data_IF_775455192356
#
_entry.id   IF_775455192356
#
_cell.length_a   1.000
_cell.length_b   1.000
_cell.length_c   1.000
_cell.angle_alpha   90.00
_cell.angle_beta   90.00
_cell.angle_gamma   90.00
#
_symmetry.space_group_name_H-M   'P 1'
#
loop_
_entity.id
_entity.type
_entity.pdbx_description
1 polymer ?
#
# COMPACT_ATOMS: atom_id res chain seq x y z
N UNK A 1 -22.60 -4.98 39.03
CA UNK A 1 -21.89 -4.57 37.70
C UNK A 1 -20.30 -3.50 38.24
N UNK A 2 -19.23 -4.37 38.31
CA UNK A 2 -18.26 -3.30 38.83
C UNK A 2 -17.73 -2.53 38.19
N UNK A 3 -17.00 -1.53 38.16
CA UNK A 3 -16.30 -0.46 37.80
C UNK A 3 -14.97 -0.89 38.25
N UNK A 4 -14.14 -1.22 38.23
CA UNK A 4 -12.86 -1.05 38.61
C UNK A 4 -12.35 0.38 38.15
N UNK A 5 -12.06 1.30 39.26
CA UNK A 5 -11.48 2.29 39.78
C UNK A 5 -10.34 2.01 39.59
N UNK A 6 -9.70 2.75 38.13
CA UNK A 6 -8.24 2.39 38.49
C UNK A 6 -7.18 3.42 39.22
N UNK A 7 -6.20 3.00 40.10
CA UNK A 7 -5.32 4.34 40.77
C UNK A 7 -4.60 4.85 39.69
N UNK A 8 -4.72 6.49 40.63
CA UNK A 8 -3.56 7.13 39.41
C UNK A 8 -2.22 7.28 39.78
N UNK A 9 -1.65 6.51 40.06
CA UNK A 9 -0.69 5.60 40.56
C UNK A 9 -0.29 4.98 38.99
N UNK A 10 -1.03 4.22 38.80
CA UNK A 10 -0.91 2.80 37.80
C UNK A 10 -1.18 3.55 36.33
N UNK A 11 -2.38 4.11 36.68
CA UNK A 11 -2.54 5.38 35.24
C UNK A 11 -1.54 5.69 34.62
N UNK A 12 -0.41 6.53 35.41
CA UNK A 12 0.44 7.55 35.33
C UNK A 12 1.80 5.92 35.26
N UNK A 13 1.96 5.23 35.53
CA UNK A 13 2.98 4.53 35.15
C UNK A 13 2.66 3.52 33.55
N UNK A 14 1.32 3.56 33.52
CA UNK A 14 0.56 3.07 31.88
C UNK A 14 1.03 4.22 30.85
N UNK A 15 0.80 5.56 31.69
CA UNK A 15 1.19 6.43 30.40
C UNK A 15 3.03 6.78 30.60
N UNK A 16 3.45 6.16 30.92
CA UNK A 16 4.79 6.46 31.29
C UNK A 16 6.02 5.23 30.72
N UNK A 17 5.20 4.01 30.78
CA UNK A 17 5.47 3.22 29.28
C UNK A 17 4.99 3.33 28.01
N UNK A 18 4.22 4.17 27.53
CA UNK A 18 3.89 4.66 26.34
C UNK A 18 4.81 5.79 25.81
N UNK A 19 5.89 5.03 26.03
CA UNK A 19 7.21 5.79 25.60
C UNK A 19 7.01 6.61 23.70
N UNK A 20 7.85 7.40 23.80
CA UNK A 20 7.40 8.39 22.50
C UNK A 20 7.16 7.69 21.24
N UNK A 21 5.61 7.25 21.26
CA UNK A 21 5.53 6.76 19.83
C UNK A 21 5.95 7.38 18.49
N UNK A 22 7.11 6.74 17.77
CA UNK A 22 7.79 7.57 16.77
C UNK A 22 6.54 7.66 15.38
N UNK A 23 5.98 8.71 15.50
CA UNK A 23 4.88 9.39 14.45
C UNK A 23 5.65 9.01 13.28
N UNK A 24 6.49 8.48 12.39
CA UNK A 24 6.67 8.50 11.26
C UNK A 24 5.35 8.08 10.39
N UNK A 25 5.01 9.35 9.89
CA UNK A 25 3.93 8.78 9.14
C UNK A 25 4.06 7.95 8.22
N UNK A 26 3.82 6.86 7.91
CA UNK A 26 3.76 5.37 7.07
C UNK A 26 4.44 6.69 5.57
N UNK A 27 5.74 6.94 5.29
CA UNK A 27 5.50 6.74 3.65
C UNK A 27 4.94 5.77 2.61
N UNK A 28 3.84 6.38 2.21
CA UNK A 28 3.68 5.49 1.33
C UNK A 28 4.77 4.91 0.11
N UNK A 29 4.88 3.72 0.03
CA UNK A 29 6.13 3.50 -0.92
C UNK A 29 5.92 4.15 -2.03
N UNK A 30 6.43 5.02 -2.86
CA UNK A 30 6.21 5.57 -4.19
C UNK A 30 6.69 4.35 -4.96
N UNK A 31 6.12 3.50 -5.74
CA UNK A 31 5.69 2.59 -6.61
C UNK A 31 6.01 2.87 -7.82
N UNK A 32 6.69 2.21 -8.09
CA UNK A 32 8.12 2.78 -9.45
C UNK A 32 7.08 1.75 -11.13
N UNK A 33 6.69 3.09 -11.76
CA UNK A 33 5.97 2.40 -12.75
C UNK A 33 7.20 1.61 -13.74
N UNK A 34 6.90 0.34 -14.13
CA UNK A 34 7.64 -0.50 -15.64
C UNK A 34 7.03 0.13 -16.75
N UNK A 35 5.57 0.30 -17.24
CA UNK A 35 4.91 0.12 -18.57
C UNK A 35 3.78 0.82 -18.51
N UNK A 36 3.41 1.30 -19.32
CA UNK A 36 2.01 2.00 -19.36
C UNK A 36 1.17 1.25 -20.48
N UNK A 37 -0.18 0.94 -20.58
CA UNK A 37 -0.75 0.32 -21.42
C UNK A 37 -1.97 1.26 -22.06
N UNK A 38 -2.88 1.80 -22.61
CA UNK A 38 -4.21 2.23 -22.84
C UNK A 38 -4.79 1.67 -22.53
N UNK A 39 -6.09 2.07 -21.66
CA UNK A 39 -7.11 1.26 -21.37
C UNK A 39 -8.16 1.44 -22.52
N UNK A 40 -8.61 2.45 -22.87
CA UNK A 40 -9.07 1.96 -24.39
C UNK A 40 -8.96 1.11 -25.93
N UNK A 41 -7.55 -0.32 -25.31
CA UNK A 41 -7.40 -0.80 -26.01
C UNK A 41 -8.43 -2.04 -26.49
N UNK A 42 -8.29 -2.26 -27.66
CA UNK A 42 -9.60 -3.49 -28.18
C UNK A 42 -9.16 -4.92 -27.00
N UNK A 43 -8.37 -5.20 -26.43
CA UNK A 43 -8.45 -5.88 -25.11
C UNK A 43 -8.46 -5.76 -23.37
N UNK A 44 -8.54 -4.14 -23.38
CA UNK A 44 -8.84 -3.69 -22.24
C UNK A 44 -7.07 -3.64 -21.33
N UNK A 45 -7.50 -4.51 -20.30
CA UNK A 45 -6.37 -4.46 -19.26
C UNK A 45 -5.30 -5.69 -19.62
N UNK A 46 -5.33 -6.75 -20.74
CA UNK A 46 -4.78 -8.21 -20.45
C UNK A 46 -3.91 -7.69 -21.20
N UNK A 47 -3.27 -7.01 -22.07
CA UNK A 47 -1.74 -6.76 -22.23
C UNK A 47 -1.14 -6.21 -21.25
N UNK A 48 -1.89 -5.36 -19.96
CA UNK A 48 -0.88 -4.94 -19.10
C UNK A 48 -0.57 -6.08 -17.86
N UNK A 49 -1.92 -7.13 -18.01
CA UNK A 49 -1.93 -8.36 -16.65
C UNK A 49 -0.63 -9.45 -17.52
N UNK A 50 -0.88 -9.60 -19.30
CA UNK A 50 0.23 -10.43 -19.04
C UNK A 50 1.94 -9.71 -19.48
N UNK A 51 2.26 -8.44 -19.65
CA UNK A 51 3.01 -8.16 -19.26
C UNK A 51 3.56 -7.92 -17.54
N UNK A 52 2.61 -7.79 -16.49
CA UNK A 52 2.61 -8.40 -15.08
C UNK A 52 3.07 -9.51 -15.08
N UNK A 53 2.55 -10.45 -15.58
CA UNK A 53 2.88 -12.08 -15.42
C UNK A 53 4.05 -12.07 -15.70
N UNK A 54 4.34 -11.74 -16.81
CA UNK A 54 6.20 -11.99 -17.46
C UNK A 54 7.05 -11.05 -16.40
N UNK A 55 7.08 -10.43 -16.43
CA UNK A 55 7.74 -10.10 -15.23
C UNK A 55 7.90 -10.37 -13.66
N UNK A 56 6.69 -10.67 -13.05
CA UNK A 56 6.61 -11.77 -11.99
C UNK A 56 7.41 -13.29 -12.13
N UNK A 57 6.81 -13.71 -13.61
CA UNK A 57 8.05 -15.09 -13.71
C UNK A 57 9.51 -15.01 -13.78
N UNK A 58 9.89 -13.35 -13.76
CA UNK A 58 10.90 -13.10 -13.61
C UNK A 58 11.89 -12.68 -12.54
N UNK A 59 10.54 -13.13 -11.46
CA UNK A 59 10.99 -12.64 -10.08
C UNK A 59 10.32 -11.16 -9.59
N UNK A 60 10.10 -10.30 -10.39
CA UNK A 60 9.62 -8.81 -10.37
C UNK A 60 8.70 -9.09 -9.70
N UNK A 61 7.98 -8.41 -8.68
CA UNK A 61 6.57 -8.21 -8.11
C UNK A 61 5.97 -6.96 -8.32
N UNK A 62 5.55 -7.51 -9.56
CA UNK A 62 4.92 -6.44 -10.49
C UNK A 62 3.51 -6.34 -10.09
N UNK A 63 2.45 -5.20 -10.29
CA UNK A 63 1.41 -5.16 -9.92
C UNK A 63 0.32 -4.33 -11.39
N UNK A 64 -0.58 -4.51 -12.03
CA UNK A 64 -1.19 -3.85 -12.58
C UNK A 64 -1.64 -2.70 -11.81
N UNK A 65 -2.48 -1.46 -12.23
CA UNK A 65 -3.17 -0.18 -11.63
C UNK A 65 -3.49 0.70 -12.66
N UNK A 66 -4.63 0.79 -12.56
CA UNK A 66 -5.91 1.32 -12.71
C UNK A 66 -5.20 3.19 -12.58
N UNK A 67 -4.97 4.28 -13.77
CA UNK A 67 -4.75 5.66 -13.74
C UNK A 67 -5.94 6.11 -14.27
N UNK A 68 -6.95 5.99 -13.60
CA UNK A 68 -7.73 7.52 -13.97
C UNK A 68 -7.69 8.32 -14.39
N UNK A 69 -7.10 8.88 -14.37
CA UNK A 69 -6.81 10.65 -15.09
C UNK A 69 -6.20 10.45 -16.04
N UNK A 70 -5.11 9.29 -16.25
CA UNK A 70 -4.65 9.44 -17.71
C UNK A 70 -5.52 7.94 -18.81
N UNK A 71 -6.40 7.82 -17.81
CA UNK A 71 -7.25 6.49 -19.01
C UNK A 71 -6.23 5.41 -19.20
N UNK A 72 -5.19 4.94 -18.47
CA UNK A 72 -4.53 4.19 -18.89
C UNK A 72 -3.97 3.32 -17.74
N UNK A 73 -4.06 1.70 -18.10
CA UNK A 73 -3.34 0.54 -17.21
C UNK A 73 -1.77 0.99 -16.61
N UNK A 74 -1.53 1.02 -15.62
CA UNK A 74 0.09 0.95 -15.26
C UNK A 74 0.59 -0.10 -14.64
N UNK A 75 1.84 -0.54 -15.09
CA UNK A 75 2.10 -2.17 -14.44
C UNK A 75 3.33 -1.39 -13.41
N UNK A 76 3.50 -1.69 -12.13
CA UNK A 76 4.44 -1.30 -11.31
C UNK A 76 4.44 -2.05 -10.34
N UNK A 77 5.95 -1.64 -10.09
CA UNK A 77 6.60 -2.76 -8.83
C UNK A 77 5.96 -2.32 -7.60
N UNK A 78 5.98 -3.49 -6.46
CA UNK A 78 5.03 -3.24 -5.50
C UNK A 78 6.21 -3.26 -4.07
#
# INVERSE_FOLDING_TARGET
MSTATYSPAEQAARLAAQGPVRTAEPVKPQRKVLERFPAGAPRGSWPAEEFAQQQRRQGVAAEVVMDLASDSYLVVVA
#
